data_IF_840679623679
#
_entry.id   IF_840679623679
#
_cell.length_a   1.000
_cell.length_b   1.000
_cell.length_c   1.000
_cell.angle_alpha   90.00
_cell.angle_beta   90.00
_cell.angle_gamma   90.00
#
_symmetry.space_group_name_H-M   'P 1'
#
loop_
_entity.id
_entity.type
_entity.pdbx_description
1 polymer ?
#
# COMPACT_ATOMS: atom_id res chain seq x y z
N UNK A 1 -11.81 -26.48 18.48
CA UNK A 1 -12.44 -25.30 18.00
C UNK A 1 -11.81 -24.46 19.09
N UNK A 2 -11.85 -23.15 18.54
CA UNK A 2 -11.40 -22.03 19.47
C UNK A 2 -12.58 -21.75 20.35
N UNK A 3 -12.37 -21.48 21.88
CA UNK A 3 -13.60 -20.83 22.83
C UNK A 3 -14.58 -20.12 22.43
N UNK A 4 -13.53 -18.82 21.53
CA UNK A 4 -14.08 -17.48 20.88
C UNK A 4 -14.82 -17.64 19.74
N UNK A 5 -14.86 -18.77 19.34
CA UNK A 5 -16.05 -18.91 17.95
C UNK A 5 -17.24 -19.36 18.13
N UNK A 6 -17.61 -19.65 19.17
CA UNK A 6 -19.00 -19.83 20.42
C UNK A 6 -19.54 -18.30 20.63
N UNK A 7 -19.97 -17.52 19.70
CA UNK A 7 -20.95 -16.20 19.89
C UNK A 7 -21.46 -15.86 21.04
N UNK A 8 -21.73 -16.86 21.55
CA UNK A 8 -23.40 -17.16 22.55
C UNK A 8 -22.38 -16.84 23.85
N UNK A 9 -21.16 -17.02 23.90
CA UNK A 9 -19.81 -17.23 25.15
C UNK A 9 -19.08 -15.98 24.72
N UNK A 10 -19.50 -15.01 24.75
CA UNK A 10 -18.56 -13.64 23.86
C UNK A 10 -17.11 -13.54 25.07
N UNK A 11 -16.25 -13.71 24.00
CA UNK A 11 -15.08 -14.02 25.36
C UNK A 11 -14.07 -12.32 24.26
N UNK A 12 -14.25 -11.03 24.49
CA UNK A 12 -13.45 -10.32 24.05
C UNK A 12 -11.70 -10.12 24.01
N UNK A 13 -11.57 -11.01 25.30
CA UNK A 13 -10.16 -10.92 25.37
C UNK A 13 -9.82 -12.13 24.26
N UNK A 14 -10.64 -13.38 23.75
CA UNK A 14 -9.79 -14.69 23.05
C UNK A 14 -9.89 -13.59 21.66
N UNK A 15 -11.10 -13.13 21.05
CA UNK A 15 -11.61 -12.28 20.01
C UNK A 15 -10.24 -11.67 19.71
N UNK A 16 -9.58 -10.94 20.84
CA UNK A 16 -8.74 -9.55 20.55
C UNK A 16 -7.48 -10.63 20.12
N UNK A 17 -7.21 -11.67 20.98
CA UNK A 17 -6.15 -12.64 20.64
C UNK A 17 -6.39 -13.26 18.99
N UNK A 18 -7.43 -13.33 18.77
CA UNK A 18 -7.89 -13.59 17.47
C UNK A 18 -7.10 -12.75 16.19
N UNK A 19 -7.15 -11.13 16.62
CA UNK A 19 -6.86 -10.43 15.65
C UNK A 19 -5.37 -9.70 16.21
N UNK A 20 -4.59 -10.30 16.98
CA UNK A 20 -3.25 -10.09 17.64
C UNK A 20 -2.37 -10.99 16.43
N UNK A 21 -3.40 -12.28 16.63
CA UNK A 21 -2.13 -13.61 15.38
C UNK A 21 -2.97 -13.41 14.10
N UNK A 22 -3.63 -12.80 13.53
CA UNK A 22 -3.77 -12.35 12.17
C UNK A 22 -3.25 -11.19 12.03
N UNK A 23 -3.35 -10.24 12.72
CA UNK A 23 -1.88 -9.33 12.13
C UNK A 23 -0.34 -9.87 12.26
N UNK A 24 0.08 -10.27 13.29
CA UNK A 24 1.39 -10.72 13.18
C UNK A 24 1.85 -11.54 11.76
N UNK A 25 0.68 -12.47 11.10
CA UNK A 25 0.66 -13.38 10.18
C UNK A 25 0.58 -12.48 9.08
N UNK A 26 -0.24 -11.54 8.77
CA UNK A 26 -0.10 -10.52 7.65
C UNK A 26 0.94 -9.56 7.86
N UNK A 27 1.95 -9.10 8.75
CA UNK A 27 3.25 -8.37 8.90
C UNK A 27 4.19 -9.42 8.29
N UNK A 28 3.95 -10.72 9.05
CA UNK A 28 5.02 -11.64 8.14
C UNK A 28 4.94 -12.01 6.86
N UNK A 29 3.93 -12.12 6.42
CA UNK A 29 3.51 -12.31 5.18
C UNK A 29 4.09 -10.93 3.79
N UNK A 30 3.40 -9.79 4.51
CA UNK A 30 4.35 -8.41 3.81
C UNK A 30 5.49 -8.24 3.87
N UNK A 31 6.36 -8.80 4.57
CA UNK A 31 7.80 -8.76 5.01
C UNK A 31 8.73 -9.60 4.05
N UNK A 32 7.91 -11.30 3.97
CA UNK A 32 7.92 -11.71 2.84
C UNK A 32 8.20 -11.16 1.74
N UNK A 33 6.82 -10.84 1.45
CA UNK A 33 6.65 -10.21 0.21
C UNK A 33 7.37 -8.73 -0.42
N UNK A 34 7.56 -8.36 0.47
CA UNK A 34 8.98 -6.68 0.85
C UNK A 34 10.41 -7.70 0.45
N UNK A 35 10.56 -8.77 0.40
CA UNK A 35 11.89 -8.79 0.51
C UNK A 35 11.65 -9.57 -0.88
N UNK A 36 11.10 -9.96 -1.53
CA UNK A 36 11.29 -10.36 -2.75
C UNK A 36 11.22 -9.46 -3.72
N UNK A 37 9.99 -7.92 -3.55
CA UNK A 37 10.40 -6.77 -4.13
C UNK A 37 11.40 -6.16 -4.05
N UNK A 38 12.09 -5.97 -3.17
CA UNK A 38 13.29 -5.18 -3.24
C UNK A 38 14.34 -6.47 -4.05
N UNK A 39 14.23 -7.46 -4.31
CA UNK A 39 15.29 -8.40 -5.06
C UNK A 39 14.84 -8.20 -6.35
N UNK A 40 14.04 -7.92 -7.06
CA UNK A 40 13.17 -7.61 -8.21
C UNK A 40 14.15 -6.14 -8.99
N UNK A 41 13.81 -5.40 -7.45
CA UNK A 41 14.20 -4.08 -7.95
C UNK A 41 15.70 -3.78 -7.60
N UNK A 42 16.49 -5.06 -7.02
CA UNK A 42 17.75 -4.68 -6.96
C UNK A 42 18.49 -5.07 -8.41
N UNK A 43 17.90 -5.77 -8.88
CA UNK A 43 18.29 -6.96 -10.51
C UNK A 43 17.27 -6.03 -11.40
N UNK A 44 17.08 -4.50 -11.52
CA UNK A 44 16.81 -3.57 -12.76
C UNK A 44 15.13 -3.97 -12.84
N UNK A 45 14.55 -4.64 -12.16
CA UNK A 45 13.22 -5.21 -12.70
C UNK A 45 12.20 -3.90 -12.64
N UNK A 46 11.43 -3.58 -13.47
CA UNK A 46 9.99 -3.26 -12.62
C UNK A 46 9.16 -3.63 -12.43
N UNK A 47 8.79 -3.45 -11.35
CA UNK A 47 7.67 -4.08 -9.97
C UNK A 47 6.38 -3.84 -9.55
N UNK A 48 5.09 -4.00 -10.38
CA UNK A 48 3.90 -3.73 -9.74
C UNK A 48 3.66 -4.76 -8.82
N UNK A 49 3.23 -4.59 -7.62
CA UNK A 49 2.57 -5.39 -6.53
C UNK A 49 0.99 -4.94 -6.58
N UNK A 50 0.13 -5.57 -6.87
CA UNK A 50 -1.46 -5.86 -6.74
C UNK A 50 -2.10 -6.91 -6.08
N UNK A 51 -3.27 -6.23 -5.66
CA UNK A 51 -4.07 -7.59 -4.53
C UNK A 51 -4.66 -6.79 -3.50
N UNK A 52 -5.26 -7.65 -2.89
CA UNK A 52 -6.32 -7.33 -1.46
C UNK A 52 -4.81 -7.82 -0.11
N UNK A 53 -4.92 -6.34 0.36
CA UNK A 53 -3.72 -6.44 1.48
C UNK A 53 -4.34 -6.48 2.62
N UNK A 54 -5.63 -6.27 2.82
CA UNK A 54 -6.64 -6.67 3.87
C UNK A 54 -6.37 -5.29 4.94
N UNK A 55 -5.80 -4.60 4.80
CA UNK A 55 -5.46 -3.48 5.53
C UNK A 55 -5.41 -2.40 4.80
N UNK A 56 -5.77 -1.36 5.04
CA UNK A 56 -5.83 0.05 4.44
C UNK A 56 -4.23 0.79 3.93
N UNK A 57 -4.36 1.51 3.08
CA UNK A 57 -2.72 2.20 2.74
C UNK A 57 -1.97 2.83 3.71
N UNK A 58 -2.82 3.31 4.81
CA UNK A 58 -1.65 3.79 6.60
C UNK A 58 -1.62 2.45 6.73
N UNK A 59 -1.85 1.26 6.89
CA UNK A 59 -1.17 0.44 7.62
C UNK A 59 -0.21 -0.16 7.58
N UNK A 60 0.51 -0.89 8.78
CA UNK A 60 2.20 -1.13 8.99
C UNK A 60 2.26 -2.08 7.87
N UNK A 61 1.53 -3.33 7.55
CA UNK A 61 1.60 -4.22 6.68
C UNK A 61 1.81 -3.54 5.27
N UNK A 62 0.79 -2.39 5.22
CA UNK A 62 1.16 -1.55 3.74
C UNK A 62 2.66 -0.71 3.48
N UNK A 63 3.09 -0.19 4.46
CA UNK A 63 3.90 0.28 4.77
C UNK A 63 5.43 -0.61 4.29
N UNK A 64 5.05 -1.66 4.94
CA UNK A 64 6.41 -2.91 4.83
C UNK A 64 6.66 -2.92 3.52
N UNK A 65 4.83 -3.49 2.88
CA UNK A 65 5.38 -3.54 1.06
C UNK A 65 5.55 -2.08 0.12
N UNK A 66 5.39 -1.30 0.36
CA UNK A 66 5.57 -0.11 -0.49
C UNK A 66 6.92 0.30 0.16
N UNK A 67 7.43 0.16 1.60
CA UNK A 67 8.97 0.79 1.94
C UNK A 67 8.70 2.05 2.02
N UNK A 68 9.89 2.54 2.78
CA UNK A 68 10.36 3.66 3.99
C UNK A 68 9.98 5.27 2.73
N UNK A 69 9.22 6.31 3.64
CA UNK A 69 9.50 7.64 2.55
C UNK A 69 10.76 8.32 3.00
N UNK A 70 11.60 8.68 2.12
CA UNK A 70 12.54 9.74 2.44
C UNK A 70 12.33 10.63 3.48
N UNK A 71 12.99 10.87 4.94
CA UNK A 71 13.06 11.76 5.43
C UNK A 71 13.45 12.88 4.76
N UNK A 72 13.21 14.41 5.45
CA UNK A 72 12.85 15.71 4.42
C UNK A 72 14.65 16.04 4.08
N UNK A 73 15.27 15.84 5.59
CA UNK A 73 16.84 15.87 5.45
C UNK A 73 17.22 15.66 6.01
N UNK A 74 18.14 14.40 5.49
CA UNK A 74 18.87 13.20 6.41
C UNK A 74 20.21 13.90 7.11
N UNK A 75 20.35 15.86 7.18
CA UNK A 75 21.52 16.25 7.68
C UNK A 75 21.46 17.03 9.02
N UNK A 76 19.86 16.65 9.22
CA UNK A 76 19.28 17.14 10.33
C UNK A 76 19.35 16.29 11.15
N UNK A 77 19.46 15.07 10.68
CA UNK A 77 19.89 13.62 11.83
C UNK A 77 21.12 13.48 12.36
N UNK A 78 20.98 13.33 13.96
CA UNK A 78 22.44 13.13 14.26
C UNK A 78 22.39 10.89 13.39
N UNK A 79 23.69 10.63 13.15
CA UNK A 79 24.10 9.22 13.09
C UNK A 79 23.54 8.42 14.19
N UNK A 80 23.33 6.85 13.59
CA UNK A 80 23.19 5.87 14.35
C UNK A 80 24.23 6.08 15.71
N UNK A 81 25.97 6.23 15.22
CA UNK A 81 26.60 5.78 16.39
C UNK A 81 26.92 7.47 16.91
N UNK A 82 26.29 8.68 16.80
CA UNK A 82 26.64 9.93 16.96
C UNK A 82 27.11 10.01 18.38
N UNK A 83 28.30 10.77 18.44
CA UNK A 83 28.94 10.99 19.94
C UNK A 83 28.94 11.96 20.62
N UNK A 84 28.42 13.12 19.32
CA UNK A 84 28.33 14.62 19.47
C UNK A 84 26.70 14.99 18.91
N UNK A 85 26.62 16.37 18.64
CA UNK A 85 24.97 16.78 18.61
C UNK A 85 25.91 17.46 17.02
N UNK A 86 27.45 17.47 16.36
CA UNK A 86 27.64 17.56 15.60
C UNK A 86 27.74 15.91 14.28
N UNK A 87 27.81 15.51 15.17
CA UNK A 87 27.90 14.11 14.27
C UNK A 87 26.49 13.87 13.00
N UNK A 88 26.35 14.17 12.26
CA UNK A 88 25.40 14.34 11.46
C UNK A 88 25.77 13.36 10.01
N UNK A 89 24.74 13.10 9.16
CA UNK A 89 24.87 12.87 8.38
C UNK A 89 25.25 13.91 6.95
N UNK A 90 26.38 13.51 6.45
CA UNK A 90 26.83 15.34 5.47
C UNK A 90 25.61 15.54 4.51
N UNK A 91 25.58 16.75 3.48
CA UNK A 91 24.96 16.95 2.34
C UNK A 91 24.56 15.43 1.18
N UNK A 92 25.88 15.36 1.37
CA UNK A 92 26.30 13.80 0.06
C UNK A 92 25.78 12.99 0.61
N UNK A 93 25.92 12.61 1.66
CA UNK A 93 25.27 11.34 2.25
C UNK A 93 23.73 11.25 2.79
N UNK A 94 22.92 12.78 2.54
CA UNK A 94 21.41 12.71 2.61
C UNK A 94 21.19 12.12 0.43
N UNK A 95 21.53 12.60 -0.15
CA UNK A 95 21.44 12.64 -1.24
C UNK A 95 21.77 11.21 -1.73
N UNK A 96 23.00 10.30 -1.63
CA UNK A 96 22.74 8.63 -1.20
C UNK A 96 22.13 7.87 -0.38
N UNK A 97 21.56 8.52 0.08
CA UNK A 97 20.54 7.77 1.25
C UNK A 97 19.12 7.85 0.93
N UNK A 98 18.66 8.93 0.36
CA UNK A 98 17.46 9.24 -0.17
C UNK A 98 17.33 8.71 -1.56
N UNK A 99 18.44 9.04 -2.16
CA UNK A 99 18.56 8.23 -3.82
C UNK A 99 18.51 6.49 -3.14
N UNK A 100 18.81 5.84 -2.61
CA UNK A 100 18.58 4.61 -2.04
C UNK A 100 17.36 3.59 -1.39
N UNK A 101 16.79 4.77 -0.24
CA UNK A 101 15.26 4.29 -0.36
C UNK A 101 14.84 5.13 -1.16
N UNK A 102 14.32 5.90 -2.28
CA UNK A 102 13.69 5.88 -3.70
C UNK A 102 13.72 4.56 -4.40
N UNK A 103 14.87 4.29 -4.61
CA UNK A 103 15.52 3.30 -5.54
C UNK A 103 14.62 1.83 -4.96
N UNK A 104 14.13 1.89 -3.88
CA UNK A 104 13.28 0.70 -3.52
C UNK A 104 11.89 0.73 -3.16
N UNK A 105 11.49 2.15 -3.12
CA UNK A 105 9.98 2.28 -2.36
C UNK A 105 9.31 2.05 -4.15
N UNK A 106 8.00 1.75 -3.23
CA UNK A 106 6.84 1.05 -4.60
C UNK A 106 5.55 2.56 -4.42
N UNK A 107 5.25 3.12 -4.78
CA UNK A 107 4.37 4.70 -5.33
C UNK A 107 2.52 3.97 -5.61
N UNK A 108 1.74 3.89 -4.56
CA UNK A 108 0.14 4.16 -4.75
C UNK A 108 0.12 4.42 -5.94
N UNK A 109 -0.50 3.78 -7.15
CA UNK A 109 -1.58 3.85 -8.38
C UNK A 109 -2.49 5.17 -7.64
N UNK A 110 -3.55 4.87 -6.53
CA UNK A 110 -4.29 5.71 -6.12
C UNK A 110 -3.69 7.29 -6.17
N UNK A 111 -2.68 7.36 -5.28
CA UNK A 111 -1.81 8.81 -4.67
C UNK A 111 -1.67 9.35 -6.18
N UNK A 112 -0.93 8.43 -6.72
CA UNK A 112 -0.36 9.24 -8.18
C UNK A 112 -1.47 9.61 -8.99
N UNK A 113 -2.65 9.44 -9.15
CA UNK A 113 -3.94 9.59 -9.37
C UNK A 113 -4.27 10.94 -9.11
N UNK A 114 -4.63 10.82 -7.77
CA UNK A 114 -5.57 11.96 -7.39
C UNK A 114 -4.24 12.85 -6.92
N UNK A 115 -3.63 12.86 -7.12
CA UNK A 115 -2.14 14.25 -7.39
C UNK A 115 -2.54 14.83 -8.27
N UNK A 116 -2.77 14.21 -9.65
CA UNK A 116 -3.32 14.57 -10.52
C UNK A 116 -4.72 14.84 -11.38
N UNK A 117 -5.35 14.33 -10.76
CA UNK A 117 -6.86 14.70 -11.17
C UNK A 117 -7.89 15.37 -10.31
N UNK A 118 -6.98 15.95 -9.26
CA UNK A 118 -8.14 16.20 -8.10
C UNK A 118 -9.49 16.49 -7.91
N UNK A 119 -9.75 14.45 -7.80
CA UNK A 119 -10.85 14.27 -7.78
C UNK A 119 -11.14 13.19 -6.50
N UNK A 120 -12.35 13.39 -5.95
CA UNK A 120 -13.00 12.36 -4.56
C UNK A 120 -12.99 11.10 -4.39
N UNK A 121 -12.71 10.88 -3.17
CA UNK A 121 -12.76 9.86 -2.50
C UNK A 121 -12.53 8.31 -3.37
N UNK A 122 -11.39 7.38 -2.93
CA UNK A 122 -11.27 5.90 -4.06
C UNK A 122 -11.81 4.80 -2.18
N UNK A 123 -12.90 4.03 -2.68
CA UNK A 123 -13.32 2.77 -1.74
C UNK A 123 -13.06 1.90 -2.40
N UNK A 124 -12.72 0.93 -1.68
CA UNK A 124 -12.87 -0.40 -2.65
C UNK A 124 -13.77 -1.68 -1.85
N UNK A 125 -14.19 -1.23 -0.28
CA UNK A 125 -15.08 -2.13 0.09
C UNK A 125 -15.89 -1.14 1.30
N UNK A 126 -16.97 -1.62 1.28
CA UNK A 126 -17.92 -0.67 1.98
C UNK A 126 -18.66 -1.80 2.90
N UNK A 127 -18.66 -1.50 4.43
CA UNK A 127 -19.48 -2.76 5.77
C UNK A 127 -20.03 -1.80 6.53
N UNK A 128 -21.07 -1.75 6.75
CA UNK A 128 -21.58 -1.00 7.93
C UNK A 128 -21.56 0.37 7.78
N UNK A 129 -21.22 1.13 6.66
CA UNK A 129 -21.22 2.84 6.38
C UNK A 129 -19.50 3.37 6.82
N UNK A 130 -18.69 2.17 6.66
CA UNK A 130 -17.19 2.37 6.85
C UNK A 130 -16.67 1.76 5.24
N UNK A 131 -16.29 2.65 4.54
CA UNK A 131 -15.46 2.64 3.40
C UNK A 131 -14.20 2.72 3.57
N UNK A 132 -13.65 1.93 2.76
CA UNK A 132 -12.32 1.25 2.81
C UNK A 132 -11.42 1.23 1.55
N UNK A 133 -10.32 1.51 1.46
CA UNK A 133 -9.65 0.73 0.24
C UNK A 133 -8.91 -0.04 0.89
N UNK A 134 -8.61 -1.31 0.76
CA UNK A 134 -8.02 -2.37 0.94
C UNK A 134 -7.49 -3.11 -0.55
N UNK A 135 -7.56 -2.90 -1.56
CA UNK A 135 -7.35 -3.27 -2.89
C UNK A 135 -5.98 -1.57 -3.25
N UNK A 136 -5.26 -2.75 -3.21
CA UNK A 136 -3.80 -1.80 -4.01
C UNK A 136 -3.09 -1.56 -5.13
N UNK A 137 -3.10 -0.91 -5.99
CA UNK A 137 -1.73 -1.36 -6.86
C UNK A 137 -0.78 -0.27 -6.27
N UNK A 138 0.53 -1.32 -5.87
CA UNK A 138 1.35 -0.51 -6.13
C UNK A 138 2.60 -0.38 -6.97
N UNK A 139 3.11 0.61 -7.42
CA UNK A 139 4.43 0.88 -8.55
C UNK A 139 5.59 1.34 -8.54
N UNK A 140 6.43 0.38 -8.70
CA UNK A 140 7.84 0.87 -8.81
C UNK A 140 8.13 2.33 -9.20
N UNK A 141 9.34 2.71 -8.73
CA UNK A 141 9.75 3.55 -9.43
C UNK A 141 10.00 4.33 -11.16
N UNK A 142 9.41 2.89 -11.97
CA UNK A 142 10.18 2.83 -13.56
C UNK A 142 8.81 3.46 -13.82
N UNK A 143 7.76 3.27 -13.14
CA UNK A 143 6.43 4.30 -13.24
C UNK A 143 6.03 5.69 -13.01
N UNK A 144 7.21 6.25 -12.07
CA UNK A 144 6.60 6.90 -11.10
C UNK A 144 6.85 8.44 -12.53
N UNK A 145 5.46 9.33 -12.42
CA UNK A 145 5.89 10.75 -12.94
C UNK A 145 7.05 11.26 -13.06
N UNK A 146 7.71 11.27 -11.97
CA UNK A 146 8.86 12.07 -11.45
C UNK A 146 10.43 11.40 -12.10
N UNK A 147 9.99 10.25 -12.91
CA UNK A 147 11.59 9.52 -12.87
C UNK A 147 11.15 9.42 -14.71
N UNK A 148 12.28 10.19 -14.97
CA UNK A 148 12.94 10.83 -16.90
C UNK A 148 13.02 9.56 -17.10
N UNK A 149 13.26 8.36 -17.01
CA UNK A 149 13.71 6.90 -17.33
C UNK A 149 12.39 5.96 -17.27
N UNK A 150 11.29 6.62 -16.67
CA UNK A 150 10.32 5.49 -16.66
C UNK A 150 9.88 4.89 -18.07
N UNK A 151 9.47 3.83 -17.55
CA UNK A 151 8.89 3.03 -18.61
C UNK A 151 7.44 3.31 -19.39
N UNK A 152 6.76 3.61 -18.73
CA UNK A 152 5.07 3.61 -18.59
C UNK A 152 4.95 4.79 -17.80
N UNK A 153 3.82 5.79 -18.65
CA UNK A 153 2.81 6.50 -17.60
C UNK A 153 1.91 6.09 -17.36
N UNK A 154 1.49 6.29 -16.41
CA UNK A 154 -0.26 5.90 -16.16
C UNK A 154 -0.98 7.30 -16.21
N UNK A 155 -1.88 6.58 -16.98
CA UNK A 155 -3.21 7.86 -17.82
C UNK A 155 -3.99 8.01 -16.92
N UNK A 156 -4.49 6.79 -16.55
CA UNK A 156 -6.36 6.63 -15.88
C UNK A 156 -5.95 5.96 -14.40
N UNK A 157 -6.20 5.79 -13.30
CA UNK A 157 -6.92 4.59 -12.76
C UNK A 157 -8.56 4.83 -12.00
N UNK A 158 -9.11 3.95 -11.87
CA UNK A 158 -10.54 3.85 -11.97
C UNK A 158 -10.60 3.03 -10.54
N UNK A 159 -11.85 2.85 -10.13
CA UNK A 159 -12.56 2.18 -9.17
C UNK A 159 -13.88 1.47 -9.58
N UNK A 160 -14.08 0.18 -9.93
CA UNK A 160 -15.48 -0.36 -9.91
C UNK A 160 -16.36 -0.59 -8.81
N UNK A 161 -16.76 0.27 -8.59
CA UNK A 161 -17.56 -0.21 -7.14
C UNK A 161 -19.12 -0.43 -6.97
N UNK A 162 -19.60 -0.06 -7.98
CA UNK A 162 -20.82 0.29 -8.67
C UNK A 162 -21.71 -0.80 -8.04
N UNK A 163 -21.83 -2.11 -7.87
CA UNK A 163 -22.52 -3.08 -7.06
C UNK A 163 -22.26 -3.20 -5.52
N UNK A 164 -21.18 -2.45 -5.18
CA UNK A 164 -21.38 -2.26 -3.82
C UNK A 164 -22.04 -1.36 -2.93
N UNK A 165 -22.07 0.20 -4.56
CA UNK A 165 -23.22 1.10 -3.86
C UNK A 165 -24.86 0.69 -3.62
N UNK A 166 -24.70 -0.16 -4.95
CA UNK A 166 -26.15 -0.41 -5.81
C UNK A 166 -26.91 -1.87 -4.55
N UNK A 167 -25.78 -2.67 -3.69
CA UNK A 167 -26.26 -3.37 -3.06
C UNK A 167 -26.93 -3.34 -1.76
N UNK A 168 -27.09 -1.74 -1.24
CA UNK A 168 -27.11 -1.24 -0.02
C UNK A 168 -29.20 -1.05 -0.35
N UNK A 169 -29.52 -1.53 -1.41
CA UNK A 169 -30.74 -1.76 -1.65
C UNK A 169 -31.13 -2.67 -0.78
N UNK A 170 -32.99 -2.52 -0.05
CA UNK A 170 -32.56 -3.60 0.95
C UNK A 170 -33.61 -4.30 -0.42
N UNK A 171 -33.72 -4.80 -1.08
CA UNK A 171 -33.92 -6.23 -2.45
C UNK A 171 -32.68 -6.58 -2.70
N UNK A 172 -31.29 -6.24 -2.00
CA UNK A 172 -29.98 -7.01 -2.86
C UNK A 172 -29.13 -7.97 -1.94
N UNK A 173 -30.19 -8.69 -0.82
CA UNK A 173 -29.20 -9.34 0.34
C UNK A 173 -28.37 -10.65 -0.76
N UNK A 174 -28.63 -11.02 -1.54
CA UNK A 174 -28.04 -12.26 -2.66
C UNK A 174 -26.69 -11.61 -3.98
N UNK A 175 -26.79 -10.20 -3.72
CA UNK A 175 -26.22 -10.06 -4.92
C UNK A 175 -24.23 -10.27 -4.68
N UNK A 176 -24.28 -11.28 -3.63
CA UNK A 176 -22.87 -12.30 -3.66
C UNK A 176 -22.90 -13.03 -4.86
N UNK A 177 -23.25 -12.99 -5.95
CA UNK A 177 -22.67 -13.57 -7.14
C UNK A 177 -21.51 -12.72 -8.20
N UNK A 178 -21.12 -11.55 -7.78
CA UNK A 178 -20.29 -10.40 -8.46
C UNK A 178 -18.87 -10.40 -7.65
N UNK A 179 -18.83 -9.90 -6.33
CA UNK A 179 -17.53 -9.35 -5.03
C UNK A 179 -18.52 -8.45 -4.32
N UNK A 180 -18.18 -8.98 -2.78
CA UNK A 180 -18.23 -8.12 -1.93
C UNK A 180 -16.59 -7.04 -1.93
N UNK A 181 -15.92 -6.67 -2.93
CA UNK A 181 -14.48 -5.67 -3.44
C UNK A 181 -15.16 -5.00 -4.42
N UNK A 182 -14.73 -3.94 -4.57
CA UNK A 182 -14.76 -3.13 -5.81
C UNK A 182 -13.38 -3.41 -6.67
N UNK A 183 -13.22 -3.44 -8.11
CA UNK A 183 -12.21 -3.57 -9.27
C UNK A 183 -11.41 -2.39 -9.27
N UNK A 184 -10.19 -2.38 -8.83
CA UNK A 184 -9.21 -1.27 -8.74
C UNK A 184 -8.70 -1.53 -10.63
N UNK A 185 -8.36 -0.15 -11.47
CA UNK A 185 -7.78 -0.84 -12.79
C UNK A 185 -6.96 1.02 -13.01
N UNK A 186 -5.71 0.19 -13.06
CA UNK A 186 -4.43 1.34 -13.43
C UNK A 186 -4.48 1.17 -15.21
N UNK A 187 -4.42 2.38 -15.88
CA UNK A 187 -4.04 2.15 -17.31
C UNK A 187 -2.71 2.40 -17.59
N UNK A 188 -1.81 1.36 -17.59
CA UNK A 188 -0.08 1.99 -18.02
C UNK A 188 0.12 2.13 -19.73
N UNK A 189 0.53 3.57 -20.23
CA UNK A 189 0.91 3.97 -21.76
C UNK A 189 2.56 3.70 -21.52
N UNK A 190 3.08 2.38 -22.71
CA UNK A 190 4.09 2.34 -22.85
C UNK A 190 5.07 3.58 -23.20
N UNK A 191 5.97 4.11 -22.87
CA UNK A 191 6.77 4.96 -23.85
C UNK A 191 7.39 4.16 -24.84
N UNK A 192 7.29 4.62 -25.92
CA UNK A 192 8.48 4.05 -27.71
C UNK A 192 10.03 4.83 -27.17
N UNK A 193 10.63 4.05 -27.24
CA UNK A 193 12.08 4.22 -26.68
C UNK A 193 12.52 5.13 -28.06
#
# INVERSE_FOLDING_TARGET
FAPEEDLTRYDPVGRALGAMRAAVRRMAEAWVLRREIVAELAAGHPVVALGDFNDGEHAVSSEIISGEVPFKNYSWMLRHDAESYTDRYSVEEHIAITAAVDRSRLHSAEKLFVQKSMRDMVYTSAFGGVYESIDQILLSRHFHPDNPDRLAEMEYFSVLNDHITDGAHPEAPYNKLASDHGQIKAHLRLRKG
#
